data_IF_201615659206
#
_entry.id   IF_201615659206
#
_cell.length_a   1.000
_cell.length_b   1.000
_cell.length_c   1.000
_cell.angle_alpha   90.00
_cell.angle_beta   90.00
_cell.angle_gamma   90.00
#
_symmetry.space_group_name_H-M   'P 1'
#
loop_
_entity.id
_entity.type
_entity.pdbx_description
1 polymer ?
#
# COMPACT_ATOMS: atom_id res chain seq x y z
N UNK A 1 17.98 -4.78 14.58
CA UNK A 1 16.58 -4.03 14.56
C UNK A 1 16.58 -4.46 12.88
N UNK A 2 15.45 -5.10 12.48
CA UNK A 2 15.02 -5.57 11.06
C UNK A 2 14.67 -3.78 10.66
N UNK A 3 15.15 -3.57 9.32
CA UNK A 3 14.72 -2.59 8.96
C UNK A 3 13.54 -2.09 9.02
N UNK A 4 12.90 -0.83 8.25
CA UNK A 4 11.61 -0.57 8.42
C UNK A 4 10.92 0.03 7.34
N UNK A 5 10.17 -0.63 6.36
CA UNK A 5 9.56 -0.26 4.98
C UNK A 5 7.97 -0.16 4.99
N UNK A 6 7.99 0.53 3.83
CA UNK A 6 6.55 1.00 3.00
C UNK A 6 6.57 0.34 2.06
N UNK A 7 5.43 -0.36 1.85
CA UNK A 7 5.13 -0.98 0.99
C UNK A 7 4.61 -0.74 -0.85
N UNK A 8 5.06 -0.85 -1.52
CA UNK A 8 4.43 0.46 -3.01
C UNK A 8 4.33 -0.69 -3.91
N UNK A 9 3.73 0.27 -4.69
CA UNK A 9 3.73 0.11 -6.33
C UNK A 9 2.96 1.49 -7.11
N UNK A 10 3.62 1.35 -8.17
CA UNK A 10 3.93 3.12 -8.93
C UNK A 10 2.85 2.29 -10.21
N UNK A 11 1.13 3.45 -10.24
CA UNK A 11 0.63 3.10 -11.12
C UNK A 11 0.44 4.24 -11.88
N UNK A 12 0.80 3.80 -13.87
CA UNK A 12 0.97 5.00 -14.77
C UNK A 12 -0.38 6.43 -14.66
N UNK A 13 -1.38 5.95 -13.87
CA UNK A 13 -2.19 7.15 -13.88
C UNK A 13 -2.77 7.19 -12.31
N UNK A 14 -2.64 6.20 -11.54
CA UNK A 14 -3.19 7.12 -10.18
C UNK A 14 -1.33 7.42 -9.83
N UNK A 15 -0.25 6.75 -9.69
CA UNK A 15 0.64 7.31 -9.46
C UNK A 15 0.97 6.27 -8.14
N UNK A 16 1.87 6.72 -6.81
CA UNK A 16 2.02 6.44 -6.61
C UNK A 16 1.07 5.48 -5.46
N UNK A 17 1.30 4.00 -5.32
CA UNK A 17 -0.06 3.48 -4.28
C UNK A 17 0.61 2.86 -3.07
N UNK A 18 0.25 3.05 -2.34
CA UNK A 18 0.99 2.14 -0.32
C UNK A 18 -0.01 1.11 0.11
N UNK A 19 0.79 0.25 0.31
CA UNK A 19 -0.48 -0.47 1.45
C UNK A 19 -0.80 0.01 2.67
N UNK A 20 -1.66 0.05 3.29
CA UNK A 20 -2.27 0.63 4.30
C UNK A 20 -2.81 -0.70 5.88
N UNK A 21 -2.92 -0.64 6.83
CA UNK A 21 -3.85 -1.82 7.77
C UNK A 21 -4.34 -1.05 8.63
N UNK A 22 -5.93 -1.89 8.85
CA UNK A 22 -6.72 -0.81 9.41
C UNK A 22 -6.81 -2.01 10.74
N UNK A 23 -6.91 -1.64 12.00
CA UNK A 23 -7.15 -2.81 12.91
C UNK A 23 -8.48 -2.26 13.26
N UNK A 24 -9.10 -3.29 12.98
CA UNK A 24 -11.05 -3.33 13.60
C UNK A 24 -11.01 -4.77 14.75
N UNK A 25 -10.40 -5.27 15.44
CA UNK A 25 -10.43 -5.39 16.64
C UNK A 25 -11.26 -5.34 17.92
N UNK A 26 -11.46 -3.74 17.89
CA UNK A 26 -12.37 -3.00 18.77
C UNK A 26 -13.34 -2.98 18.94
N UNK A 27 -14.32 -3.29 17.21
CA UNK A 27 -15.39 -3.42 16.99
C UNK A 27 -15.77 -5.13 16.37
N UNK A 28 -14.70 -6.28 16.89
CA UNK A 28 -15.13 -7.36 16.73
C UNK A 28 -15.18 -7.60 15.10
N UNK A 29 -14.65 -7.31 14.08
CA UNK A 29 -14.42 -7.32 12.86
C UNK A 29 -12.83 -7.80 12.25
N UNK A 30 -12.50 -8.42 11.65
CA UNK A 30 -11.05 -8.73 11.08
C UNK A 30 -10.49 -7.76 10.89
N UNK A 31 -9.31 -7.85 10.89
CA UNK A 31 -8.24 -6.17 10.76
C UNK A 31 -8.14 -6.64 9.06
N UNK A 32 -8.15 -6.08 8.28
CA UNK A 32 -7.45 -6.01 6.98
C UNK A 32 -6.53 -5.02 6.31
N UNK A 33 -5.46 -5.57 5.73
CA UNK A 33 -5.07 -4.33 4.37
C UNK A 33 -5.82 -3.62 3.59
N UNK A 34 -5.58 -2.68 3.29
CA UNK A 34 -5.96 -2.06 2.23
C UNK A 34 -4.75 -0.93 1.39
N UNK A 35 -5.49 -0.15 0.52
CA UNK A 35 -4.40 0.90 -0.51
C UNK A 35 -4.78 1.93 0.15
N UNK A 36 -3.58 3.18 -0.38
CA UNK A 36 -3.58 4.91 0.26
C UNK A 36 -2.88 5.39 -0.78
N UNK A 37 -2.72 6.33 -1.08
CA UNK A 37 -2.05 7.19 -2.17
C UNK A 37 -1.11 7.98 -0.89
N UNK A 38 -1.64 7.99 -0.01
CA UNK A 38 -0.88 9.03 1.06
C UNK A 38 0.09 8.01 1.99
N UNK A 39 1.21 8.65 1.96
CA UNK A 39 2.38 7.98 2.38
C UNK A 39 2.15 7.81 4.48
N UNK A 40 1.35 9.30 4.62
CA UNK A 40 1.31 9.19 5.88
C UNK A 40 0.24 8.11 6.64
N UNK A 41 -0.70 7.75 5.79
CA UNK A 41 -1.47 6.79 6.01
C UNK A 41 -0.65 5.22 5.84
N UNK A 42 0.20 5.00 5.29
CA UNK A 42 0.59 3.87 5.09
C UNK A 42 1.04 2.92 5.97
N UNK A 43 0.79 1.79 5.81
CA UNK A 43 2.12 0.94 7.06
C UNK A 43 2.89 0.47 6.55
N UNK A 44 3.97 0.68 8.42
CA UNK A 44 5.17 0.50 7.90
C UNK A 44 5.26 -1.18 8.62
N UNK A 45 6.07 -1.87 7.66
CA UNK A 45 6.53 -3.16 8.30
C UNK A 45 7.78 -3.47 8.46
N UNK A 46 8.46 -4.42 8.91
CA UNK A 46 9.82 -4.83 8.98
C UNK A 46 10.01 -5.79 7.94
N UNK A 47 11.20 -5.20 7.35
CA UNK A 47 11.92 -5.53 5.90
C UNK A 47 11.98 -6.63 5.40
N UNK A 48 11.96 -7.79 6.22
CA UNK A 48 11.63 -8.92 6.15
C UNK A 48 9.93 -9.48 6.38
N UNK A 49 9.15 -8.60 6.19
CA UNK A 49 7.48 -9.25 5.66
C UNK A 49 7.60 -9.60 4.54
N UNK A 50 8.43 -9.92 3.27
CA UNK A 50 8.87 -11.18 2.48
C UNK A 50 9.53 -12.16 2.84
N UNK A 51 9.78 -12.73 4.00
CA UNK A 51 9.94 -13.67 4.14
C UNK A 51 8.92 -14.96 4.94
N UNK A 52 7.82 -13.84 5.33
CA UNK A 52 7.05 -14.93 5.29
C UNK A 52 5.65 -14.52 3.70
N UNK A 53 6.30 -14.18 3.09
CA UNK A 53 5.67 -14.49 1.25
C UNK A 53 6.92 -13.63 0.36
N UNK A 54 7.36 -14.65 -0.58
CA UNK A 54 8.08 -14.68 -1.40
C UNK A 54 8.29 -14.07 -2.77
N UNK A 55 6.42 -13.67 -2.87
CA UNK A 55 6.06 -12.54 -3.51
C UNK A 55 5.12 -12.27 -2.73
N UNK A 56 4.82 -10.76 -2.91
CA UNK A 56 3.25 -10.62 -2.51
C UNK A 56 2.45 -11.84 -3.34
N UNK A 57 1.79 -12.89 -2.77
CA UNK A 57 1.31 -13.61 -3.79
C UNK A 57 -0.06 -13.59 -3.66
N UNK A 58 -0.69 -14.62 -4.52
CA UNK A 58 -1.90 -13.79 -4.96
C UNK A 58 -2.65 -13.78 -3.21
N UNK A 59 -2.59 -15.09 -2.56
CA UNK A 59 -2.92 -15.04 -1.51
C UNK A 59 -2.69 -13.88 -0.41
N UNK A 60 -1.49 -12.34 -0.41
CA UNK A 60 -1.57 -11.57 0.19
C UNK A 60 -2.55 -10.52 -0.47
N UNK A 61 -2.27 -10.40 -1.98
CA UNK A 61 -3.48 -10.08 -2.32
C UNK A 61 -4.95 -10.20 -2.33
N UNK A 62 -4.70 -11.04 -2.22
CA UNK A 62 -6.58 -11.63 -1.31
C UNK A 62 -6.81 -11.16 0.06
N UNK A 63 -5.90 -10.84 0.60
CA UNK A 63 -6.17 -10.22 1.49
C UNK A 63 -6.62 -8.99 1.98
N UNK A 64 -5.66 -8.19 0.71
CA UNK A 64 -6.02 -6.51 0.70
C UNK A 64 -7.62 -6.40 0.24
N UNK A 65 -8.17 -5.66 0.96
CA UNK A 65 -9.70 -5.05 0.78
C UNK A 65 -9.31 -4.15 -0.57
N UNK A 66 -9.60 -4.45 -1.69
CA UNK A 66 -9.94 -3.91 -2.96
C UNK A 66 -11.11 -3.22 -2.69
N UNK A 67 -11.99 -3.71 -2.08
CA UNK A 67 -13.25 -2.86 -2.25
C UNK A 67 -13.79 -2.30 -0.94
N UNK A 68 -12.68 -1.85 -0.53
CA UNK A 68 -12.35 -0.50 0.77
C UNK A 68 -13.36 0.51 -0.17
N UNK A 69 -14.18 1.24 0.35
CA UNK A 69 -15.02 1.95 -0.33
C UNK A 69 -14.65 3.37 -0.43
N UNK A 70 -13.64 3.57 0.64
CA UNK A 70 -12.98 4.77 0.05
C UNK A 70 -12.35 4.77 -0.94
N UNK A 71 -10.84 4.06 -0.81
CA UNK A 71 -9.91 4.32 -2.12
C UNK A 71 -10.75 4.15 -3.36
N UNK A 72 -11.71 2.82 -3.54
CA UNK A 72 -12.50 3.19 -4.90
C UNK A 72 -13.15 4.22 -5.01
N UNK A 73 -13.91 4.41 -4.03
CA UNK A 73 -14.97 6.09 -4.50
C UNK A 73 -13.63 7.15 -4.34
N UNK A 74 -12.64 7.56 -4.19
CA UNK A 74 -12.29 8.63 -3.88
C UNK A 74 -11.31 8.79 -5.10
N UNK A 75 -10.33 8.06 -4.74
CA UNK A 75 -9.35 7.41 -6.31
C UNK A 75 -9.54 6.95 -7.51
N UNK A 76 -10.52 5.98 -7.69
CA UNK A 76 -10.55 5.49 -8.68
C UNK A 76 -11.66 6.16 -9.40
N UNK A 77 -12.63 6.22 -9.07
CA UNK A 77 -13.95 7.15 -9.35
C UNK A 77 -13.65 8.62 -9.86
N UNK A 78 -12.15 9.21 -9.50
CA UNK A 78 -12.00 10.92 -10.38
C UNK A 78 -10.67 10.50 -11.41
N UNK A 79 -9.59 9.17 -11.03
CA UNK A 79 -9.01 8.84 -12.04
C UNK A 79 -9.39 8.42 -13.53
N UNK A 80 -10.92 7.69 -13.83
CA UNK A 80 -11.64 7.33 -15.05
C UNK A 80 -10.98 5.75 -14.94
N UNK A 81 -10.15 4.85 -14.46
CA UNK A 81 -10.11 3.68 -14.02
C UNK A 81 -11.09 2.64 -13.73
N UNK A 82 -11.38 1.19 -14.59
CA UNK A 82 -12.24 0.97 -13.62
C UNK A 82 -11.39 0.01 -12.57
N UNK A 83 -12.86 -0.53 -11.77
CA UNK A 83 -12.03 -1.16 -10.52
C UNK A 83 -11.50 -2.41 -11.09
N UNK A 84 -11.78 -3.12 -12.18
CA UNK A 84 -11.49 -4.30 -12.10
C UNK A 84 -9.93 -4.28 -13.70
N UNK A 85 -9.90 -3.07 -13.92
CA UNK A 85 -8.26 -2.83 -14.06
C UNK A 85 -7.40 -2.37 -13.53
N UNK A 86 -7.67 -1.96 -12.37
CA UNK A 86 -6.77 -1.44 -10.96
C UNK A 86 -6.61 -2.57 -10.30
N UNK A 87 -7.74 -3.18 -10.11
CA UNK A 87 -7.35 -5.22 -9.39
C UNK A 87 -6.28 -6.17 -10.03
N UNK A 88 -6.95 -5.73 -11.79
CA UNK A 88 -5.72 -6.51 -12.51
C UNK A 88 -4.36 -6.02 -12.40
N UNK A 89 -4.27 -4.47 -12.55
CA UNK A 89 -3.05 -4.14 -12.36
C UNK A 89 -2.33 -4.43 -10.86
N UNK A 90 -3.13 -4.19 -9.66
CA UNK A 90 -2.53 -4.72 -8.36
C UNK A 90 -2.17 -6.30 -8.15
N UNK A 91 -2.86 -6.73 -9.36
CA UNK A 91 -2.74 -8.54 -9.23
C UNK A 91 -1.14 -8.89 -9.93
N UNK A 92 -0.94 -8.11 -10.94
CA UNK A 92 -0.08 -8.24 -11.76
C UNK A 92 1.34 -7.47 -11.75
N UNK A 93 1.51 -6.57 -10.45
CA UNK A 93 2.90 -5.26 -10.14
C UNK A 93 3.62 -6.23 -9.29
N UNK A 94 4.85 -5.20 -10.16
CA UNK A 94 5.52 -5.72 -8.26
C UNK A 94 5.80 -4.69 -7.77
N UNK A 95 5.17 -5.69 -5.88
CA UNK A 95 5.38 -4.49 -4.87
C UNK A 95 6.86 -4.04 -4.14
N UNK A 96 7.11 -2.88 -4.37
CA UNK A 96 8.63 -2.50 -4.23
C UNK A 96 8.60 -2.26 -2.19
N UNK A 97 10.10 -2.41 -2.22
CA UNK A 97 9.92 -1.42 -0.33
C UNK A 97 10.55 -0.31 -0.62
N UNK A 98 9.84 0.55 0.34
CA UNK A 98 10.63 1.77 0.01
C UNK A 98 11.50 2.29 2.32
N UNK A 99 12.47 2.36 1.98
CA UNK A 99 13.05 2.33 3.60
C UNK A 99 12.63 3.41 4.21
N UNK A 100 12.18 3.36 5.21
CA UNK A 100 11.44 4.52 6.51
C UNK A 100 12.66 5.51 6.59
N UNK A 101 14.11 4.84 6.56
CA UNK A 101 15.31 5.29 7.79
C UNK A 101 15.83 6.42 5.69
N UNK A 102 14.98 6.32 4.66
CA UNK A 102 15.89 7.07 3.68
C UNK A 102 14.47 8.34 3.39
N UNK A 103 13.37 8.68 3.83
CA UNK A 103 12.74 9.41 3.90
C UNK A 103 13.52 10.63 5.28
N UNK A 104 13.52 10.47 5.93
CA UNK A 104 14.97 11.25 7.23
C UNK A 104 15.65 11.75 6.50
N UNK A 105 16.17 10.85 5.62
CA UNK A 105 17.64 11.35 4.96
C UNK A 105 17.31 12.84 3.26
N UNK A 106 15.82 12.38 3.22
CA UNK A 106 15.43 13.65 1.83
C UNK A 106 14.52 14.52 2.94
N UNK A 107 14.58 14.62 4.12
CA UNK A 107 13.75 15.82 5.03
C UNK A 107 14.99 17.15 4.71
N UNK A 108 16.21 16.88 4.27
CA UNK A 108 16.92 18.02 4.06
C UNK A 108 16.63 18.62 2.51
N UNK A 109 15.36 18.83 1.71
CA UNK A 109 15.76 20.18 1.05
C UNK A 109 14.61 21.31 1.54
N UNK A 110 15.66 22.14 2.15
CA UNK A 110 15.19 23.18 3.01
C UNK A 110 14.39 23.78 1.50
N UNK A 111 13.69 24.25 1.84
CA UNK A 111 13.26 25.59 1.40
C UNK A 111 13.78 26.79 2.23
N UNK A 112 14.56 27.56 1.58
CA UNK A 112 14.73 28.56 1.92
C UNK A 112 14.92 29.95 0.53
#
# INVERSE_FOLDING_TARGET
MSKKVFVFADHLVIGRVFLDYTYEGDVGMPDYFGLTTDISSATVLDADWRKFSVRITEDFIRKIDFYNDSFMRNILGSSGISAEDFITWAYHTSWEDLCVDTLAGDAGIVYA
#
